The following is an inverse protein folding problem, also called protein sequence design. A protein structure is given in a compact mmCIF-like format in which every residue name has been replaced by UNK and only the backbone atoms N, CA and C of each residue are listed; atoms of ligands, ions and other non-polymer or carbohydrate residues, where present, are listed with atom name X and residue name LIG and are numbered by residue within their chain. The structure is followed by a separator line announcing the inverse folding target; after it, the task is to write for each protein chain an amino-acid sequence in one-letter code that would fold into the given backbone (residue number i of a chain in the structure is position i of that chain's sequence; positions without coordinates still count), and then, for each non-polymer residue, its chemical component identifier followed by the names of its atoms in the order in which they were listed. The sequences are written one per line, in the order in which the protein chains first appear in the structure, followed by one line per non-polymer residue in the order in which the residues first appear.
data_IF_666929341467
#
_entry.id   IF_666929341467
#
_cell.length_a   1.000
_cell.length_b   1.000
_cell.length_c   1.000
_cell.angle_alpha   90.00
_cell.angle_beta   90.00
_cell.angle_gamma   90.00
#
_symmetry.space_group_name_H-M   'P 1'
#
loop_
_entity.id
_entity.type
_entity.pdbx_description
1 polymer ?
#
# COMPACT_ATOMS: atom_id res chain seq x y z
N UNK A 1 -17.63 -14.82 0.64
CA UNK A 1 -17.04 -15.24 -0.49
C UNK A 1 -16.38 -14.17 -0.64
N UNK A 2 -15.07 -13.44 -1.01
CA UNK A 2 -14.66 -12.15 -1.35
C UNK A 2 -14.93 -12.56 -3.10
N UNK A 3 -15.05 -11.50 -3.75
CA UNK A 3 -15.25 -11.30 -5.08
C UNK A 3 -13.71 -11.79 -5.79
N UNK A 4 -13.86 -13.05 -6.41
CA UNK A 4 -12.88 -13.39 -7.45
C UNK A 4 -12.35 -12.14 -8.40
N UNK A 5 -11.35 -11.67 -8.13
CA UNK A 5 -10.56 -10.49 -8.71
C UNK A 5 -10.21 -11.17 -9.89
N UNK A 6 -10.83 -11.27 -11.08
CA UNK A 6 -9.99 -11.19 -12.12
C UNK A 6 -9.65 -10.05 -13.39
N UNK A 7 -7.90 -10.84 -13.08
CA UNK A 7 -7.20 -9.53 -13.53
C UNK A 7 -6.41 -9.99 -14.87
N UNK A 8 -5.33 -9.40 -15.98
CA UNK A 8 -5.13 -10.01 -17.28
C UNK A 8 -3.19 -10.55 -16.49
N UNK A 9 -3.03 -11.09 -17.42
CA UNK A 9 -2.09 -11.99 -17.32
C UNK A 9 -0.86 -11.44 -16.78
N UNK A 10 -0.96 -10.29 -15.97
CA UNK A 10 0.31 -9.38 -15.17
C UNK A 10 0.18 -10.04 -13.66
N UNK A 11 1.23 -10.61 -13.03
CA UNK A 11 1.47 -11.47 -11.20
C UNK A 11 0.95 -9.21 -10.64
N UNK A 12 0.43 -9.84 -9.73
CA UNK A 12 -0.08 -8.74 -8.98
C UNK A 12 1.05 -8.21 -7.47
N UNK A 13 0.86 -6.90 -6.89
CA UNK A 13 2.04 -6.67 -6.25
C UNK A 13 0.87 -6.07 -4.71
N UNK A 14 0.58 -6.39 -3.99
CA UNK A 14 0.45 -5.74 -2.51
C UNK A 14 1.50 -5.80 -1.63
N UNK A 15 1.44 -4.17 -1.12
CA UNK A 15 2.50 -3.74 -0.14
C UNK A 15 1.78 -3.46 1.35
N UNK A 16 1.94 -3.95 2.22
CA UNK A 16 1.51 -3.17 3.63
C UNK A 16 2.06 -3.97 4.91
N UNK A 17 1.69 -3.51 5.91
CA UNK A 17 2.18 -3.45 7.23
C UNK A 17 2.54 -4.76 7.67
N UNK A 18 3.13 -5.41 8.45
CA UNK A 18 3.83 -6.52 8.60
C UNK A 18 2.48 -6.80 9.87
N UNK A 19 1.63 -6.73 10.24
CA UNK A 19 0.18 -7.42 11.14
C UNK A 19 0.82 -8.85 11.27
N UNK A 20 0.24 -9.40 12.10
CA UNK A 20 0.60 -10.87 12.50
C UNK A 20 -0.35 -11.82 11.35
N UNK A 21 -1.42 -11.00 11.24
CA UNK A 21 -2.35 -11.81 9.69
C UNK A 21 -1.99 -11.70 8.62
N UNK A 22 -1.07 -10.86 8.53
CA UNK A 22 -0.72 -10.30 7.19
C UNK A 22 0.47 -12.00 6.80
N UNK A 23 1.17 -11.85 7.86
CA UNK A 23 2.43 -12.87 8.07
C UNK A 23 1.89 -14.39 7.88
N UNK A 24 0.90 -14.56 8.24
CA UNK A 24 0.58 -16.08 8.36
C UNK A 24 0.46 -16.73 7.04
N UNK A 25 0.89 -18.09 7.46
CA UNK A 25 1.34 -18.88 6.52
C UNK A 25 -0.06 -19.08 5.25
N UNK A 26 -1.47 -18.91 5.86
CA UNK A 26 -2.45 -19.42 5.12
C UNK A 26 -2.80 -17.88 3.56
N UNK A 27 -2.20 -16.76 4.42
CA UNK A 27 -2.79 -15.47 3.82
C UNK A 27 -1.34 -15.71 2.77
N UNK A 28 -0.39 -16.01 3.34
CA UNK A 28 1.39 -16.17 2.14
C UNK A 28 0.47 -17.06 0.57
N UNK A 29 0.00 -18.73 1.28
CA UNK A 29 -0.28 -18.78 0.01
C UNK A 29 -1.83 -18.23 -0.14
N UNK A 30 -2.76 -18.04 0.37
CA UNK A 30 -3.60 -17.51 -0.68
C UNK A 30 -3.54 -16.28 -1.68
N UNK A 31 -2.28 -15.50 -1.30
CA UNK A 31 -1.73 -14.33 -1.98
C UNK A 31 -0.71 -15.62 -3.16
N UNK A 32 -0.47 -16.10 -2.98
CA UNK A 32 0.91 -16.85 -4.18
C UNK A 32 -0.24 -17.55 -4.59
N UNK A 33 -1.34 -18.35 -4.54
CA UNK A 33 -2.37 -19.27 -5.22
C UNK A 33 -2.99 -18.11 -6.61
N UNK A 34 -3.09 -16.97 -6.05
CA UNK A 34 -3.56 -15.81 -6.88
C UNK A 34 -2.35 -14.99 -7.53
N UNK A 35 -1.53 -15.64 -8.34
CA UNK A 35 -0.06 -14.65 -8.69
C UNK A 35 0.21 -13.54 -7.95
N UNK A 36 0.05 -13.36 -6.48
CA UNK A 36 -0.10 -11.61 -5.79
C UNK A 36 1.14 -12.10 -5.30
N UNK A 37 2.64 -11.21 -5.83
CA UNK A 37 3.37 -10.76 -4.59
C UNK A 37 3.27 -10.33 -3.35
N UNK A 38 3.90 -10.35 -2.55
CA UNK A 38 3.78 -9.25 -1.05
C UNK A 38 5.21 -9.22 -0.42
N UNK A 39 4.80 -7.32 -0.60
CA UNK A 39 6.12 -6.74 0.00
C UNK A 39 5.89 -6.24 1.64
N UNK A 40 6.49 -6.90 2.66
CA UNK A 40 5.99 -6.30 3.95
C UNK A 40 7.17 -4.87 4.21
N UNK A 41 5.74 -3.86 4.86
CA UNK A 41 6.49 -2.81 5.22
C UNK A 41 7.34 -2.84 6.53
N UNK A 42 8.78 -2.49 7.04
CA UNK A 42 9.52 -3.20 8.05
C UNK A 42 8.51 -1.96 9.06
N UNK A 43 8.87 -2.75 10.43
CA UNK A 43 8.26 -1.97 11.55
C UNK A 43 8.57 -0.69 11.80
N UNK A 44 7.53 0.38 11.93
CA UNK A 44 7.55 1.84 12.17
C UNK A 44 7.94 2.52 11.23
N UNK A 45 7.80 1.93 10.06
CA UNK A 45 7.96 2.58 8.64
C UNK A 45 6.20 2.72 7.81
N UNK A 46 5.25 2.58 8.25
CA UNK A 46 4.06 2.80 8.06
C UNK A 46 3.81 4.11 7.60
N UNK A 47 4.34 5.17 8.01
CA UNK A 47 4.15 6.56 8.13
C UNK A 47 5.05 6.94 6.82
N UNK A 48 5.92 6.36 6.39
CA UNK A 48 6.95 7.13 5.22
C UNK A 48 6.52 5.88 4.06
N UNK A 49 6.22 5.06 4.14
CA UNK A 49 6.25 3.67 3.00
C UNK A 49 4.88 3.23 2.73
N UNK A 50 3.32 3.23 3.26
CA UNK A 50 2.51 2.91 3.25
C UNK A 50 1.61 4.07 2.72
N UNK A 51 1.45 3.94 1.23
CA UNK A 51 0.44 4.67 0.34
C UNK A 51 -0.71 5.10 1.19
N UNK A 52 -1.24 4.45 1.74
CA UNK A 52 -2.81 4.91 2.62
C UNK A 52 -2.57 5.55 3.50
N UNK A 53 -1.64 5.23 4.65
CA UNK A 53 -1.52 6.46 5.42
C UNK A 53 -0.44 7.67 5.21
N UNK A 54 -0.01 7.68 4.72
CA UNK A 54 0.63 8.69 3.95
C UNK A 54 -0.40 10.17 3.35
N UNK A 55 -1.20 9.13 2.35
CA UNK A 55 -2.28 10.15 1.66
C UNK A 55 -3.49 9.81 1.37
N UNK A 56 -3.75 8.88 1.78
CA UNK A 56 -5.74 8.24 1.71
C UNK A 56 -6.73 8.41 2.81
N UNK A 57 -5.80 8.09 4.00
CA UNK A 57 -6.15 7.29 5.01
C UNK A 57 -6.97 9.19 5.72
N UNK A 58 -6.39 9.87 5.68
CA UNK A 58 -6.57 11.41 5.95
C UNK A 58 -8.42 12.06 5.07
N UNK A 59 -7.99 11.97 3.76
CA UNK A 59 -9.47 12.86 3.26
C UNK A 59 -10.15 11.68 3.17
N UNK A 60 -10.38 10.13 3.13
CA UNK A 60 -10.60 9.19 3.29
C UNK A 60 -11.90 9.34 4.72
N UNK A 61 -10.72 9.46 6.08
CA UNK A 61 -11.51 9.67 7.54
C UNK A 61 -12.16 11.36 7.17
N UNK A 62 -12.08 12.28 7.15
CA UNK A 62 -12.11 13.45 6.61
C UNK A 62 -13.63 13.47 6.30
N UNK A 63 -13.70 12.83 4.79
CA UNK A 63 -15.60 12.48 4.48
C UNK A 63 -16.38 11.67 5.15
N UNK A 64 -15.88 10.14 5.45
CA UNK A 64 -16.39 9.68 6.47
C UNK A 64 -16.56 10.71 8.01
N UNK A 65 -15.77 11.60 8.28
CA UNK A 65 -16.36 12.83 9.44
C UNK A 65 -18.13 13.17 8.60
N UNK A 66 -17.94 13.83 7.82
CA UNK A 66 -18.89 14.34 6.89
C UNK A 66 -20.42 13.36 7.15
N UNK A 67 -20.37 12.21 6.68
CA UNK A 67 -21.42 11.54 6.79
C UNK A 67 -22.26 11.31 8.06
N UNK A 68 -21.09 11.13 9.24
CA UNK A 68 -20.81 10.98 10.38
C UNK A 68 -22.01 11.96 11.23
N UNK A 69 -21.39 13.31 10.87
CA UNK A 69 -21.86 14.87 11.51
C UNK A 69 -23.21 14.95 11.01
N UNK A 70 -23.85 14.74 9.37
CA UNK A 70 -24.94 14.55 8.94
C UNK A 70 -25.74 13.99 9.71
N UNK A 71 -25.70 12.37 9.73
CA UNK A 71 -26.41 11.23 10.30
C UNK A 71 -26.57 12.01 11.78
N UNK A 72 -25.31 13.21 12.53
CA UNK A 72 -25.98 13.04 13.71
C UNK A 72 -26.52 14.45 13.98
N UNK A 73 -26.94 15.40 13.63
CA UNK A 73 -27.46 16.96 13.31
C UNK A 73 -28.44 16.27 12.65
N UNK A 74 -28.84 15.37 11.68
CA UNK A 74 -30.07 15.51 11.02
C UNK A 74 -31.03 14.18 10.77
N UNK A 75 -30.49 13.09 11.28
CA UNK A 75 -30.94 11.91 11.24
C UNK A 75 -30.98 11.01 12.16
N UNK A 76 -30.15 11.22 13.13
CA UNK A 76 -29.85 10.94 14.78
C UNK A 76 -31.38 10.36 15.50
N UNK A 77 -31.87 9.66 15.85
CA UNK A 77 -33.13 9.68 16.75
C UNK A 77 -33.09 9.28 18.03
N UNK A 78 -33.72 9.12 19.24
CA UNK A 78 -33.98 8.47 20.32
C UNK A 78 -34.90 7.48 20.88
N UNK A 79 -34.77 6.66 21.10
CA UNK A 79 -36.06 5.78 21.94
C UNK A 79 -36.79 6.20 22.55
N UNK A 80 -37.85 5.28 22.79
CA UNK A 80 -38.88 5.55 23.87
C UNK A 80 -38.15 6.08 25.38
N UNK A 81 -37.17 5.75 25.46
CA UNK A 81 -36.40 6.33 26.75
C UNK A 81 -35.32 7.03 27.01
N UNK A 82 -35.85 7.68 25.69
CA UNK A 82 -34.54 9.42 25.37
C UNK A 82 -33.51 8.82 25.29
N UNK A 83 -32.94 7.67 25.08
CA UNK A 83 -31.89 7.40 24.70
C UNK A 83 -31.18 7.53 23.53
N UNK A 84 -30.11 7.70 22.87
CA UNK A 84 -29.91 7.82 21.66
C UNK A 84 -29.98 6.51 20.57
N UNK A 85 -29.88 5.97 19.37
CA UNK A 85 -29.95 4.92 18.62
C UNK A 85 -28.85 5.04 17.65
N UNK A 86 -28.02 3.96 17.98
CA UNK A 86 -27.31 3.69 17.12
C UNK A 86 -27.37 3.39 15.85
N UNK A 87 -26.77 4.31 14.42
CA UNK A 87 -26.87 3.78 13.33
C UNK A 87 -27.30 2.23 13.56
N UNK A 88 -27.63 1.70 12.18
CA UNK A 88 -27.60 0.33 11.78
C UNK A 88 -26.59 0.47 10.83
N UNK A 89 -26.37 -1.32 10.68
CA UNK A 89 -24.97 -1.41 9.38
C UNK A 89 -25.25 -0.81 8.41
N UNK A 90 -26.58 -0.91 7.76
CA UNK A 90 -26.76 -0.26 6.39
C UNK A 90 -26.02 1.27 6.17
N UNK A 91 -26.73 2.25 7.40
CA UNK A 91 -26.26 3.38 7.31
C UNK A 91 -24.90 3.60 7.48
N UNK A 92 -24.05 2.64 8.21
CA UNK A 92 -23.00 2.96 8.32
C UNK A 92 -22.00 2.61 7.11
N UNK A 93 -22.54 1.15 6.41
CA UNK A 93 -21.43 1.15 4.92
C UNK A 93 -21.95 2.43 4.48
N UNK A 94 -23.37 2.55 3.82
CA UNK A 94 -23.65 3.74 2.90
C UNK A 94 -22.60 5.14 3.26
N UNK A 95 -22.19 5.16 4.15
CA UNK A 95 -21.36 6.65 4.91
C UNK A 95 -19.75 6.02 4.64
N UNK A 96 -19.42 4.80 4.40
CA UNK A 96 -18.08 4.01 4.02
C UNK A 96 -17.85 4.33 2.21
N UNK A 97 -19.28 3.67 2.01
CA UNK A 97 -19.12 3.76 0.64
C UNK A 97 -19.31 5.74 -0.49
N UNK A 98 -20.01 6.07 0.74
CA UNK A 98 -19.99 7.37 0.15
C UNK A 98 -18.57 8.16 0.34
N UNK A 99 -18.05 7.80 1.29
CA UNK A 99 -16.02 8.57 1.49
C UNK A 99 -15.52 7.95 0.68
N UNK A 100 -15.66 6.90 0.28
CA UNK A 100 -14.47 6.21 -0.21
C UNK A 100 -14.81 6.51 -2.20
N UNK A 101 -15.96 6.53 -2.24
CA UNK A 101 -16.37 7.35 -4.18
C UNK A 101 -15.91 9.32 -3.58
N UNK A 102 -15.63 9.40 -2.78
CA UNK A 102 -15.11 11.25 -3.33
C UNK A 102 -13.41 10.70 -2.79
N UNK A 103 -12.78 9.76 -2.89
CA UNK A 103 -10.93 9.42 -3.04
C UNK A 103 -11.47 9.37 -4.91
N UNK A 104 -10.33 10.24 -5.28
CA UNK A 104 -10.38 10.60 -6.75
C UNK A 104 -9.15 9.71 -7.22
N UNK A 105 -9.22 9.65 -8.65
CA UNK A 105 -8.10 8.60 -9.24
C UNK A 105 -6.57 9.37 -8.96
N UNK A 106 -6.69 10.80 -9.33
CA UNK A 106 -5.74 11.62 -8.32
C UNK A 106 -5.13 11.85 -7.47
N UNK A 107 -5.89 11.41 -6.23
CA UNK A 107 -5.68 11.25 -4.99
C UNK A 107 -4.78 9.82 -4.92
N UNK A 108 -5.14 8.87 -5.71
CA UNK A 108 -4.28 7.72 -5.37
C UNK A 108 -3.02 7.67 -6.35
N UNK A 109 -2.77 8.44 -7.81
CA UNK A 109 -1.69 8.60 -8.13
C UNK A 109 -0.80 9.41 -7.37
N UNK A 110 -1.34 10.54 -6.77
CA UNK A 110 -0.74 11.17 -5.68
C UNK A 110 0.06 10.65 -4.56
N UNK A 111 -0.79 9.45 -3.83
CA UNK A 111 -0.60 8.75 -2.91
C UNK A 111 0.47 7.52 -3.15
N UNK A 112 0.74 7.01 -4.31
CA UNK A 112 1.65 6.17 -4.84
C UNK A 112 3.26 7.02 -5.47
N UNK A 113 2.85 8.38 -5.43
CA UNK A 113 4.17 9.31 -5.62
C UNK A 113 4.64 9.28 -4.70
N UNK A 114 3.85 9.75 -3.78
CA UNK A 114 4.34 10.30 -2.53
C UNK A 114 4.87 8.77 -1.29
N UNK A 115 4.27 7.62 -1.86
CA UNK A 115 4.87 6.22 -1.13
C UNK A 115 6.11 5.93 -2.39
N UNK A 116 6.71 6.42 -3.51
CA UNK A 116 7.62 5.89 -3.76
C UNK A 116 7.20 4.71 -4.84
N UNK A 117 5.98 4.66 -5.36
CA UNK A 117 5.82 3.50 -6.23
C UNK A 117 4.88 3.36 -7.60
N UNK A 118 5.95 5.12 -8.27
CA UNK A 118 5.50 5.79 -9.10
C UNK A 118 7.30 5.95 -9.90
N UNK A 119 7.36 4.87 -10.72
CA UNK A 119 8.25 5.09 -11.68
C UNK A 119 8.81 6.25 -12.32
N UNK A 120 7.79 7.00 -12.74
CA UNK A 120 7.96 8.30 -13.48
C UNK A 120 8.07 9.35 -12.15
N UNK A 121 7.98 8.67 -10.78
CA UNK A 121 8.39 10.19 -9.88
C UNK A 121 9.99 9.70 -9.25
N UNK A 122 10.33 11.41 -9.56
CA UNK A 122 12.06 11.14 -8.28
C UNK A 122 11.56 10.85 -7.18
N UNK A 123 12.84 10.16 -6.44
CA UNK A 123 12.70 9.90 -4.99
C UNK A 123 12.97 10.72 -4.32
N UNK A 124 13.02 12.14 -4.24
CA UNK A 124 12.96 13.40 -3.57
C UNK A 124 11.33 13.96 -3.51
N UNK A 125 10.62 13.12 -4.33
CA UNK A 125 9.11 13.65 -4.03
C UNK A 125 8.67 12.79 -3.12
N UNK A 126 9.17 11.30 -2.99
CA UNK A 126 8.43 10.54 -1.98
C UNK A 126 8.35 11.21 -0.48
N UNK A 127 7.47 10.54 0.71
CA UNK A 127 7.47 10.69 1.88
C UNK A 127 9.11 10.14 2.38
N UNK A 128 9.51 8.92 1.83
CA UNK A 128 10.60 8.31 2.96
C UNK A 128 11.97 9.33 2.57
N UNK A 129 12.15 9.85 1.50
CA UNK A 129 13.37 10.80 1.24
C UNK A 129 13.58 12.47 2.04
N UNK A 130 11.85 12.19 2.51
CA UNK A 130 12.15 13.73 3.94
C UNK A 130 12.71 12.73 5.23
N UNK A 131 12.76 12.09 5.29
CA UNK A 131 13.36 11.20 6.71
C UNK A 131 14.81 11.19 7.29
N UNK A 132 15.20 12.27 7.78
CA UNK A 132 16.22 12.72 8.20
C UNK A 132 17.64 11.83 7.81
N UNK A 133 17.51 10.12 8.87
CA UNK A 133 18.29 9.49 8.74
C UNK A 133 18.30 8.76 7.30
N UNK A 134 16.75 8.00 6.77
CA UNK A 134 16.69 6.96 6.27
C UNK A 134 16.35 7.38 4.64
N UNK A 135 16.24 9.09 4.49
CA UNK A 135 16.11 9.50 3.27
C UNK A 135 17.76 9.08 2.53
N UNK A 136 18.28 9.99 3.28
CA UNK A 136 20.21 9.67 2.94
C UNK A 136 20.53 8.33 2.76
N UNK A 137 20.47 7.49 3.30
CA UNK A 137 20.68 6.37 3.49
C UNK A 137 20.30 5.14 2.39
N UNK A 138 19.09 6.04 1.85
CA UNK A 138 17.98 5.19 0.82
C UNK A 138 18.50 5.82 -0.78
N UNK A 139 18.88 6.90 -0.54
CA UNK A 139 19.60 7.62 -1.83
C UNK A 139 20.82 7.03 -2.31
N UNK A 140 21.35 7.66 -1.42
CA UNK A 140 23.15 6.21 -1.53
C UNK A 140 22.80 5.02 -1.70
N UNK A 141 22.01 3.94 -1.55
CA UNK A 141 21.88 2.62 -1.85
C UNK A 141 21.55 2.67 -3.40
N UNK A 142 20.32 3.73 -3.68
CA UNK A 142 19.89 3.61 -5.06
C UNK A 142 20.67 3.94 -5.96
N UNK A 143 21.73 4.93 -5.68
CA UNK A 143 23.15 5.47 -6.48
C UNK A 143 24.09 4.69 -6.48
N UNK A 144 24.21 3.71 -5.92
CA UNK A 144 25.03 2.45 -6.03
C UNK A 144 24.62 1.62 -6.64
N UNK A 145 23.09 1.49 -6.31
CA UNK A 145 22.60 0.22 -7.63
C UNK A 145 23.15 0.81 -8.97
N UNK A 146 22.43 1.79 -8.93
CA UNK A 146 22.21 2.31 -10.68
C UNK A 146 23.96 2.25 -11.24
N UNK A 147 24.59 2.57 -10.65
CA UNK A 147 26.25 2.08 -11.41
C UNK A 147 26.49 0.76 -11.27
N UNK A 148 26.22 0.10 -10.22
CA UNK A 148 26.35 -1.52 -10.69
C UNK A 148 25.39 -1.76 -11.85
N UNK A 149 24.21 -1.55 -12.16
CA UNK A 149 23.35 -1.85 -13.50
C UNK A 149 24.25 -1.45 -14.70
N UNK A 150 24.51 -0.38 -14.10
CA UNK A 150 25.51 0.56 -15.26
C UNK A 150 26.28 -0.24 -16.20
N UNK A 151 27.26 -0.69 -14.74
CA UNK A 151 28.26 -1.72 -15.58
C UNK A 151 28.12 -2.82 -15.24
N UNK A 152 26.94 -3.20 -15.00
CA UNK A 152 26.57 -5.03 -15.66
C UNK A 152 25.68 -4.80 -16.61
N UNK A 153 25.42 -3.28 -17.13
CA UNK A 153 24.71 -3.29 -18.45
C UNK A 153 25.57 -3.13 -19.72
N UNK A 154 27.12 -2.70 -19.13
CA UNK A 154 28.10 -2.94 -20.24
C UNK A 154 29.02 -3.66 -20.79
N UNK A 155 28.54 -4.52 -19.43
CA UNK A 155 29.13 -6.31 -19.41
C UNK A 155 28.22 -7.46 -20.62
N UNK A 156 27.31 -6.84 -20.76
CA UNK A 156 26.09 -8.07 -21.97
C UNK A 156 26.05 -7.40 -23.42
N UNK A 157 26.93 -7.55 -23.92
CA UNK A 157 26.92 -7.85 -25.81
C UNK A 157 27.28 -9.53 -25.66
N UNK A 158 26.19 -10.21 -26.04
CA UNK A 158 26.25 -11.48 -26.55
C UNK A 158 26.46 -12.51 -25.55
N UNK A 159 25.45 -13.28 -25.00
CA UNK A 159 25.35 -14.33 -25.39
C UNK A 159 23.83 -14.59 -24.68
N UNK A 160 23.42 -14.94 -26.12
CA UNK A 160 21.46 -16.11 -26.32
C UNK A 160 21.42 -17.22 -25.33
N UNK A 161 20.54 -17.77 -24.86
CA UNK A 161 19.82 -19.00 -24.69
C UNK A 161 20.17 -19.69 -23.02
N UNK A 162 19.32 -19.20 -22.42
CA UNK A 162 17.89 -20.37 -21.79
C UNK A 162 18.76 -21.36 -20.47
N UNK A 163 18.47 -21.72 -19.55
CA UNK A 163 16.88 -22.08 -18.68
C UNK A 163 16.92 -21.59 -17.37
N UNK A 164 15.79 -21.67 -17.07
CA UNK A 164 15.17 -22.08 -15.23
C UNK A 164 16.06 -22.47 -14.53
N UNK A 165 16.46 -21.94 -13.28
CA UNK A 165 15.62 -22.58 -11.85
C UNK A 165 15.51 -21.33 -11.39
N UNK A 166 14.19 -21.18 -10.13
CA UNK A 166 13.66 -20.34 -9.63
C UNK A 166 14.39 -21.00 -8.08
N UNK A 167 15.39 -19.94 -7.89
CA UNK A 167 15.91 -20.45 -6.24
C UNK A 167 16.17 -18.53 -5.70
N UNK A 168 15.17 -18.42 -5.46
CA UNK A 168 14.94 -16.84 -4.31
C UNK A 168 15.67 -16.44 -3.16
N UNK A 169 17.46 -16.63 -3.28
CA UNK A 169 18.36 -17.23 -2.16
C UNK A 169 18.15 -15.67 -1.33
N UNK A 170 18.04 -15.71 0.10
CA UNK A 170 17.92 -15.34 1.14
C UNK A 170 18.96 -15.08 1.89
N UNK A 171 20.37 -13.83 1.45
CA UNK A 171 21.40 -13.80 2.49
C UNK A 171 21.08 -13.75 3.87
N UNK A 172 21.02 -14.36 4.31
CA UNK A 172 20.92 -13.73 6.30
C UNK A 172 22.80 -13.94 6.86
N UNK A 173 23.48 -13.01 6.96
CA UNK A 173 24.75 -12.48 7.31
C UNK A 173 24.35 -13.22 8.82
N UNK A 174 25.11 -14.58 9.21
CA UNK A 174 25.18 -15.04 10.86
C UNK A 174 26.50 -13.99 10.98
N UNK A 175 26.26 -13.48 12.62
CA UNK A 175 27.32 -13.06 13.51
C UNK A 175 26.39 -12.70 14.00
#
# INVERSE_FOLDING_TARGET
MLPLVLRGSQRGLLIWDSASIHRAKDMKNFLAERRVDQVMIPAGMTAYLQTLDIAINKPFKDYLRLEINDYIENRMSRNKNNNFVKPNLQEAVSWVRNAWGKITDSCVAKALKAGYLDKTSPFEASYIAKHDRLGPMILKELESNEILAGIQGLDLEENDDIPEDDDLIVFGKNK
#
